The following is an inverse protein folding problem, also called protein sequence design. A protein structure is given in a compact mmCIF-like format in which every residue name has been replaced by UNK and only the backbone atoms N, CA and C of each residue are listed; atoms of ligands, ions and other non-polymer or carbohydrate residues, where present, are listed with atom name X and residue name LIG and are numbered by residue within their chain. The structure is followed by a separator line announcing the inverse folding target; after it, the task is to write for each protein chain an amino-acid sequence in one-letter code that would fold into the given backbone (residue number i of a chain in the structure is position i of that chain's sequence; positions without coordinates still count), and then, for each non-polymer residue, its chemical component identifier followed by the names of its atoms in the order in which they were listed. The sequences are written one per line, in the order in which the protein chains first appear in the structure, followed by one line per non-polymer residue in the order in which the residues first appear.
data_IF_044549030195
#
_entry.id   IF_044549030195
#
_cell.length_a   1.000
_cell.length_b   1.000
_cell.length_c   1.000
_cell.angle_alpha   90.00
_cell.angle_beta   90.00
_cell.angle_gamma   90.00
#
_symmetry.space_group_name_H-M   'P 1'
#
loop_
_entity.id
_entity.type
_entity.pdbx_description
1 polymer ?
#
# COMPACT_ATOMS: atom_id res chain seq x y z
N UNK A 1 4.26 6.28 -7.49
CA UNK A 1 5.43 7.10 -8.01
C UNK A 1 6.88 6.03 -7.26
N UNK A 2 7.21 5.08 -8.44
CA UNK A 2 8.26 4.32 -7.89
C UNK A 2 8.95 4.19 -8.87
N UNK A 3 10.47 3.68 -9.09
CA UNK A 3 11.43 3.02 -9.72
C UNK A 3 11.08 2.14 -10.22
N UNK A 4 10.97 1.46 -11.43
CA UNK A 4 10.99 -0.07 -11.87
C UNK A 4 11.98 -0.89 -11.69
N UNK A 5 11.93 -1.06 -10.21
CA UNK A 5 12.82 -2.06 -9.11
C UNK A 5 12.88 -3.30 -9.63
N UNK A 6 11.88 -3.90 -10.38
CA UNK A 6 11.83 -5.22 -11.41
C UNK A 6 11.58 -5.34 -12.76
N UNK A 7 12.50 -6.53 -13.17
CA UNK A 7 12.63 -6.40 -14.69
C UNK A 7 11.70 -6.03 -15.65
N UNK A 8 10.43 -6.80 -15.48
CA UNK A 8 9.22 -6.72 -15.45
C UNK A 8 8.14 -5.74 -15.33
N UNK A 9 8.38 -4.86 -14.59
CA UNK A 9 7.55 -3.67 -14.44
C UNK A 9 7.88 -2.21 -15.79
N UNK A 10 6.35 -2.31 -16.28
CA UNK A 10 6.10 -1.37 -16.75
C UNK A 10 5.46 -0.38 -17.01
N UNK A 11 5.39 1.14 -16.36
CA UNK A 11 4.74 1.73 -16.06
C UNK A 11 4.38 2.90 -17.44
N UNK A 12 2.67 2.93 -17.47
CA UNK A 12 1.92 3.99 -18.32
C UNK A 12 2.47 5.41 -17.79
N UNK A 13 2.91 5.70 -16.71
CA UNK A 13 3.36 7.10 -16.31
C UNK A 13 4.68 7.64 -16.98
N UNK A 14 5.00 8.67 -17.57
CA UNK A 14 5.93 9.05 -18.35
C UNK A 14 6.87 9.60 -16.88
N UNK A 15 6.25 10.22 -15.86
CA UNK A 15 7.33 10.49 -14.22
C UNK A 15 6.66 9.98 -13.73
N UNK A 16 7.62 10.31 -12.45
CA UNK A 16 7.57 9.72 -11.18
C UNK A 16 6.99 11.34 -10.51
N UNK A 17 6.04 11.11 -9.49
CA UNK A 17 5.33 12.42 -8.81
C UNK A 17 4.67 11.71 -7.39
N UNK A 18 4.93 12.72 -6.10
CA UNK A 18 4.18 12.46 -4.94
C UNK A 18 2.79 12.85 -5.61
N UNK A 19 2.22 13.57 -6.14
CA UNK A 19 1.09 13.58 -6.41
C UNK A 19 0.60 12.12 -7.46
N UNK A 20 0.28 11.11 -6.52
CA UNK A 20 -0.04 10.01 -7.00
C UNK A 20 -1.03 9.09 -6.81
N UNK A 21 -2.10 9.41 -5.78
CA UNK A 21 -3.31 8.75 -5.54
C UNK A 21 -4.65 8.98 -6.85
N UNK A 22 -4.87 8.35 -7.56
CA UNK A 22 -5.23 8.47 -8.65
C UNK A 22 -5.66 6.76 -9.09
N UNK A 23 -6.77 6.45 -9.36
CA UNK A 23 -7.42 5.60 -9.44
C UNK A 23 -8.14 5.18 -11.02
N UNK A 24 -7.85 4.07 -11.99
CA UNK A 24 -8.63 4.18 -13.03
C UNK A 24 -9.52 3.14 -13.49
N UNK A 25 -10.46 3.81 -13.46
CA UNK A 25 -11.99 2.67 -13.79
C UNK A 25 -12.04 2.53 -15.89
N UNK A 26 -12.22 0.81 -16.03
CA UNK A 26 -12.91 0.69 -17.27
C UNK A 26 -14.58 -0.39 -16.19
N UNK A 27 -15.49 0.64 -17.40
CA UNK A 27 -17.09 0.20 -16.95
C UNK A 27 -17.35 -0.81 -18.41
N UNK A 28 -17.72 -1.60 -18.44
CA UNK A 28 -18.97 -2.18 -19.81
C UNK A 28 -20.21 -1.89 -19.26
N UNK A 29 -20.45 -1.07 -18.81
CA UNK A 29 -21.91 -0.19 -18.39
C UNK A 29 -22.31 0.20 -19.48
N UNK A 30 -23.34 0.15 -20.14
CA UNK A 30 -24.37 0.73 -20.98
C UNK A 30 -25.02 1.65 -20.69
N UNK A 31 -25.38 1.54 -19.38
CA UNK A 31 -25.98 2.46 -18.69
C UNK A 31 -25.75 2.31 -17.10
N UNK A 32 -26.20 3.47 -16.37
CA UNK A 32 -25.77 3.68 -14.93
C UNK A 32 -26.30 2.94 -13.74
N UNK A 33 -27.40 1.96 -14.36
CA UNK A 33 -28.60 1.13 -13.74
C UNK A 33 -28.15 -0.31 -13.74
N UNK A 34 -27.15 -1.10 -14.47
CA UNK A 34 -26.84 -2.19 -14.53
C UNK A 34 -26.54 -2.97 -13.36
N UNK A 35 -25.87 -2.37 -12.05
CA UNK A 35 -25.38 -3.05 -11.11
C UNK A 35 -24.65 -3.80 -10.64
N UNK A 36 -23.76 -3.51 -11.93
CA UNK A 36 -22.19 -4.64 -12.06
C UNK A 36 -21.44 -5.01 -10.88
N UNK A 37 -21.11 -6.34 -10.94
CA UNK A 37 -19.93 -6.75 -9.83
C UNK A 37 -18.45 -5.61 -10.39
N UNK A 38 -17.88 -5.30 -8.93
CA UNK A 38 -16.31 -4.15 -9.03
C UNK A 38 -15.57 -4.95 -8.92
N UNK A 39 -14.83 -4.92 -9.25
CA UNK A 39 -13.16 -5.03 -8.82
C UNK A 39 -12.19 -4.27 -9.00
N UNK A 40 -11.73 -4.51 -7.62
CA UNK A 40 -10.67 -3.37 -6.95
C UNK A 40 -9.24 -4.20 -6.92
N UNK A 41 -8.12 -3.77 -7.79
CA UNK A 41 -6.51 -4.50 -8.02
C UNK A 41 -5.71 -3.19 -7.26
N UNK A 42 -4.94 -4.25 -6.45
CA UNK A 42 -3.89 -3.61 -6.10
C UNK A 42 -2.47 -3.93 -6.57
N UNK A 43 -1.70 -3.59 -6.90
CA UNK A 43 -0.47 -4.19 -7.50
C UNK A 43 0.79 -5.18 -6.31
N UNK A 44 1.03 -5.37 -7.38
CA UNK A 44 2.57 -6.31 -6.09
C UNK A 44 3.47 -5.31 -5.86
N UNK A 45 4.74 -5.99 -5.81
CA UNK A 45 6.28 -5.68 -5.96
C UNK A 45 6.79 -4.67 -4.45
N UNK A 46 6.18 -5.86 -3.50
CA UNK A 46 7.11 -5.35 -2.28
C UNK A 46 6.79 -4.63 -1.65
N UNK A 47 5.83 -3.66 -1.63
CA UNK A 47 5.23 -2.32 -1.29
C UNK A 47 6.22 -1.15 -0.97
N UNK A 48 7.15 -1.52 -2.54
CA UNK A 48 8.23 -0.73 -2.96
C UNK A 48 7.94 -0.24 -4.22
N UNK A 49 7.55 -0.88 -5.35
CA UNK A 49 7.08 -0.53 -6.62
C UNK A 49 6.01 -0.95 -7.07
N UNK A 50 5.00 -0.09 -7.92
CA UNK A 50 4.55 -0.70 -8.90
C UNK A 50 3.70 0.24 -9.29
N UNK A 51 2.59 -0.18 -9.83
CA UNK A 51 1.86 1.43 -10.45
C UNK A 51 0.00 0.39 -11.03
N UNK A 52 -0.82 1.42 -10.54
CA UNK A 52 -2.08 0.99 -11.08
C UNK A 52 -2.56 1.14 -12.78
N UNK A 53 -1.28 2.04 -13.00
CA UNK A 53 -0.82 1.96 -14.74
C UNK A 53 0.05 1.36 -15.51
N UNK A 54 0.17 -0.19 -14.91
CA UNK A 54 0.66 -0.99 -15.29
C UNK A 54 -0.14 -1.75 -16.35
N UNK A 55 0.27 -1.95 -17.56
CA UNK A 55 -0.20 -2.69 -18.42
C UNK A 55 -1.04 -4.26 -18.33
N UNK A 56 -0.48 -4.48 -17.73
CA UNK A 56 -0.49 -6.30 -16.68
C UNK A 56 -1.74 -6.30 -16.03
N UNK A 57 -2.42 -5.36 -15.49
CA UNK A 57 -3.40 -5.01 -14.84
C UNK A 57 -4.65 -4.09 -15.43
N UNK A 58 -4.31 -3.86 -16.94
CA UNK A 58 -5.22 -3.11 -17.21
C UNK A 58 -6.59 -3.83 -17.70
N UNK A 59 -7.72 -3.27 -17.07
CA UNK A 59 -9.16 -3.88 -16.85
C UNK A 59 -9.63 -4.42 -17.95
N UNK A 60 -9.47 -3.75 -19.26
CA UNK A 60 -10.15 -4.11 -20.40
C UNK A 60 -10.42 -5.35 -20.38
N UNK A 61 -10.13 -6.52 -20.21
CA UNK A 61 -10.06 -7.80 -20.41
C UNK A 61 -11.22 -8.57 -19.34
N UNK A 62 -11.47 -8.10 -17.95
CA UNK A 62 -11.99 -8.34 -17.06
C UNK A 62 -13.51 -7.41 -17.59
N UNK A 63 -13.66 -6.27 -17.88
CA UNK A 63 -15.07 -5.54 -18.34
C UNK A 63 -15.46 -6.23 -19.58
N UNK A 64 -14.76 -6.68 -20.54
CA UNK A 64 -15.47 -7.08 -21.74
C UNK A 64 -15.93 -8.81 -21.20
N UNK A 65 -15.83 -9.02 -19.56
CA UNK A 65 -16.79 -10.08 -19.13
C UNK A 65 -17.78 -9.45 -18.49
N UNK A 66 -18.23 -7.98 -18.62
CA UNK A 66 -19.10 -7.62 -17.43
C UNK A 66 -18.49 -6.99 -16.16
N UNK A 67 -17.29 -6.82 -16.14
CA UNK A 67 -16.80 -6.80 -14.19
C UNK A 67 -16.83 -5.58 -14.60
N UNK A 68 -16.91 -4.35 -13.68
CA UNK A 68 -16.23 -2.67 -13.79
C UNK A 68 -14.90 -3.26 -13.17
N UNK A 69 -13.81 -2.98 -13.55
CA UNK A 69 -12.50 -3.19 -13.25
C UNK A 69 -11.59 -2.08 -12.96
N UNK A 70 -11.19 -1.77 -11.62
CA UNK A 70 -10.30 -0.54 -10.96
C UNK A 70 -9.07 -1.13 -10.68
N UNK A 71 -7.90 -0.30 -10.88
CA UNK A 71 -6.27 -0.07 -10.13
C UNK A 71 -6.79 0.78 -9.86
N UNK A 72 -6.18 0.94 -8.19
CA UNK A 72 -5.46 1.82 -7.37
C UNK A 72 -4.25 2.10 -7.48
N UNK A 73 -3.59 3.33 -7.45
CA UNK A 73 -2.36 3.98 -6.73
C UNK A 73 -2.68 3.89 -5.33
N UNK A 74 -1.32 3.76 -4.59
CA UNK A 74 -1.34 3.75 -3.17
C UNK A 74 0.43 4.10 -2.87
N UNK A 75 0.52 5.33 -1.79
CA UNK A 75 2.06 5.16 -1.73
C UNK A 75 2.51 4.44 -1.42
N UNK A 76 4.17 3.85 -1.79
CA UNK A 76 4.71 3.15 -1.43
C UNK A 76 6.40 3.21 -1.02
N UNK A 77 6.80 2.46 -0.64
CA UNK A 77 8.59 2.55 0.23
C UNK A 77 8.19 3.40 1.22
N UNK A 78 9.16 4.54 1.06
CA UNK A 78 9.35 5.71 2.23
C UNK A 78 8.41 6.46 2.46
N UNK A 79 7.35 6.78 1.37
CA UNK A 79 6.53 7.30 1.37
C UNK A 79 4.89 6.73 1.69
N UNK A 80 4.90 5.32 1.65
CA UNK A 80 3.62 4.44 2.00
C UNK A 80 3.81 4.36 3.51
N UNK A 81 5.22 4.33 3.81
CA UNK A 81 5.17 3.20 5.19
C UNK A 81 6.58 3.80 6.20
N UNK A 82 6.91 5.13 6.04
CA UNK A 82 7.33 5.37 6.94
C UNK A 82 7.09 5.89 8.33
N UNK A 83 7.27 5.48 9.65
CA UNK A 83 6.98 5.39 10.79
C UNK A 83 8.13 6.46 11.35
N UNK A 84 7.69 7.62 12.23
CA UNK A 84 8.66 8.58 12.99
C UNK A 84 8.07 9.48 14.31
N UNK A 85 8.31 9.27 15.23
CA UNK A 85 7.84 9.54 16.23
C UNK A 85 7.42 10.98 15.98
N UNK A 86 8.00 11.45 15.27
CA UNK A 86 7.43 13.69 14.66
C UNK A 86 5.76 13.32 14.07
N UNK A 87 6.07 12.43 13.12
CA UNK A 87 4.63 11.72 12.31
C UNK A 87 3.77 11.50 13.33
N UNK A 88 3.91 10.62 14.11
CA UNK A 88 3.04 10.08 15.19
C UNK A 88 2.33 11.23 16.19
N UNK A 89 2.84 12.49 16.69
CA UNK A 89 2.55 13.37 17.22
C UNK A 89 1.41 14.17 16.58
N UNK A 90 1.49 13.93 15.01
CA UNK A 90 1.37 15.12 14.25
C UNK A 90 -0.35 14.00 14.14
N UNK A 91 -0.06 13.60 14.33
CA UNK A 91 -1.79 12.27 14.27
C UNK A 91 -2.77 12.00 15.29
N UNK A 92 -4.12 12.28 15.10
CA UNK A 92 -5.09 12.19 16.32
C UNK A 92 -4.61 10.45 17.08
N UNK A 93 -4.88 10.04 16.59
CA UNK A 93 -3.96 8.24 17.06
C UNK A 93 -2.97 8.36 17.64
N UNK A 94 -1.59 9.11 17.71
CA UNK A 94 -1.00 9.15 18.24
C UNK A 94 -0.12 7.54 17.25
N UNK A 95 -0.03 7.78 16.23
CA UNK A 95 1.03 6.67 15.31
C UNK A 95 1.20 7.42 13.75
N UNK A 96 1.91 6.28 13.32
CA UNK A 96 2.72 6.46 12.12
C UNK A 96 3.14 5.58 11.16
N UNK A 97 3.06 5.79 9.84
CA UNK A 97 3.17 4.54 8.95
C UNK A 97 2.08 4.08 8.49
N UNK A 98 1.90 2.55 7.51
CA UNK A 98 1.42 2.28 7.29
C UNK A 98 0.21 3.13 5.99
N UNK A 99 0.56 4.16 5.59
CA UNK A 99 0.10 5.48 4.89
C UNK A 99 -0.21 4.76 3.49
N UNK A 100 0.68 3.70 3.21
CA UNK A 100 0.17 3.07 1.44
C UNK A 100 -1.13 2.27 1.82
N UNK A 101 -1.31 1.46 2.68
CA UNK A 101 -2.93 0.73 3.28
C UNK A 101 -3.81 1.50 3.28
N UNK A 102 -3.33 2.66 4.45
CA UNK A 102 -4.61 3.77 4.35
C UNK A 102 -4.90 4.62 2.85
N UNK A 103 -4.18 4.28 2.02
CA UNK A 103 -4.57 5.22 0.80
C UNK A 103 -5.26 4.16 0.34
N UNK A 104 -5.17 2.86 0.05
CA UNK A 104 -6.16 1.92 -0.28
C UNK A 104 -7.34 1.51 0.11
N UNK A 105 -7.38 2.03 1.47
CA UNK A 105 -8.64 2.32 1.83
C UNK A 105 -9.60 3.11 1.45
N UNK A 106 -8.62 4.68 1.30
CA UNK A 106 -9.59 5.72 0.75
C UNK A 106 -9.90 5.29 -0.49
N UNK A 107 -9.20 4.44 -1.29
CA UNK A 107 -9.41 4.18 -2.58
C UNK A 107 -11.03 3.19 -2.89
N UNK A 108 -10.85 2.30 -1.91
CA UNK A 108 -11.96 1.33 -1.31
C UNK A 108 -13.28 2.54 -0.79
N UNK A 109 -12.84 2.94 -0.39
CA UNK A 109 -14.35 3.80 0.22
C UNK A 109 -14.66 5.14 -0.82
N UNK A 110 -13.83 5.90 -1.69
CA UNK A 110 -14.19 6.34 -2.52
C UNK A 110 -14.83 5.14 -4.04
N UNK A 111 -14.46 4.26 -4.21
CA UNK A 111 -15.46 3.19 -5.13
C UNK A 111 -16.37 3.15 -4.26
N UNK A 112 -16.73 2.92 -3.00
CA UNK A 112 -17.63 2.78 -2.53
C UNK A 112 -19.35 3.12 -2.80
N UNK A 113 -18.38 5.00 -2.66
CA UNK A 113 -19.43 5.90 -2.61
C UNK A 113 -19.52 6.43 -3.86
N UNK A 114 -19.10 6.01 -4.81
CA UNK A 114 -18.77 6.23 -6.41
C UNK A 114 -19.65 5.45 -7.53
N UNK A 115 -19.34 4.49 -7.20
CA UNK A 115 -19.16 3.59 -7.93
C UNK A 115 -20.34 3.27 -8.84
N UNK A 116 -21.82 3.41 -8.45
CA UNK A 116 -22.82 3.62 -9.08
C UNK A 116 -23.01 4.52 -10.37
N UNK A 117 -22.53 5.77 -10.28
CA UNK A 117 -22.08 6.27 -11.00
C UNK A 117 -21.58 6.08 -12.76
N UNK A 118 -21.07 4.41 -12.00
CA UNK A 118 -19.74 3.61 -13.08
C UNK A 118 -21.10 2.79 -13.95
N UNK A 119 -21.92 2.42 -13.31
CA UNK A 119 -22.90 1.02 -13.12
C UNK A 119 -22.45 0.12 -12.45
N UNK A 120 -21.94 0.40 -11.72
CA UNK A 120 -21.61 -0.57 -10.51
C UNK A 120 -22.27 -0.73 -9.25
N UNK A 121 -22.62 -1.81 -8.73
CA UNK A 121 -22.83 -1.97 -7.27
C UNK A 121 -21.90 -1.86 -5.82
N UNK A 122 -22.26 -1.13 -5.03
CA UNK A 122 -21.34 -0.77 -4.11
C UNK A 122 -21.57 -1.96 -3.13
N UNK A 123 -22.25 -2.93 -2.79
CA UNK A 123 -21.96 -3.76 -2.42
C UNK A 123 -21.70 -5.29 -2.86
N UNK A 124 -21.18 -5.36 -4.35
CA UNK A 124 -20.31 -5.99 -4.87
C UNK A 124 -18.88 -5.70 -4.99
N UNK A 125 -18.23 -5.20 -4.26
CA UNK A 125 -17.02 -4.74 -4.34
C UNK A 125 -16.08 -6.26 -4.33
N UNK A 126 -15.35 -5.92 -5.01
CA UNK A 126 -14.29 -7.32 -4.56
C UNK A 126 -12.87 -6.78 -4.26
N UNK A 127 -11.89 -6.87 -3.91
CA UNK A 127 -10.66 -6.29 -3.40
C UNK A 127 -9.34 -7.50 -3.83
N UNK A 128 -8.48 -7.35 -4.77
CA UNK A 128 -7.47 -8.13 -5.09
C UNK A 128 -6.24 -7.91 -5.04
N UNK A 129 -5.27 -8.54 -5.14
CA UNK A 129 -4.09 -8.59 -5.31
C UNK A 129 -3.24 -9.64 -5.20
N UNK A 130 -1.95 -9.51 -6.07
CA UNK A 130 -0.64 -10.43 -6.13
C UNK A 130 0.07 -9.71 -4.85
N UNK A 131 1.01 -10.71 -4.89
CA UNK A 131 2.47 -9.97 -3.94
C UNK A 131 2.32 -9.29 -2.60
N UNK A 132 2.67 -7.96 -2.71
CA UNK A 132 2.64 -7.19 -1.71
C UNK A 132 1.19 -6.55 -2.08
N UNK A 133 0.39 -6.86 -3.09
CA UNK A 133 -1.30 -6.01 -3.15
C UNK A 133 -1.54 -7.50 -2.10
N UNK A 134 -1.32 -9.15 -2.33
CA UNK A 134 -1.90 -9.71 -1.52
C UNK A 134 -1.67 -9.47 -0.08
N UNK A 135 -0.53 -9.18 0.35
CA UNK A 135 -0.41 -9.01 1.66
C UNK A 135 -0.96 -7.43 2.04
N UNK A 136 -1.26 -6.05 1.26
CA UNK A 136 -2.43 -5.26 1.03
C UNK A 136 -3.75 -5.92 1.56
N UNK A 137 -4.20 -6.87 0.66
CA UNK A 137 -5.59 -7.69 1.01
C UNK A 137 -5.51 -8.31 1.89
N UNK A 138 -4.59 -8.89 2.50
CA UNK A 138 -4.76 -9.55 4.39
C UNK A 138 -5.45 -8.37 5.40
N UNK A 139 -4.11 -7.49 4.86
CA UNK A 139 -3.66 -6.05 6.01
C UNK A 139 -5.29 -5.47 5.99
N UNK A 140 -5.95 -5.42 5.03
CA UNK A 140 -7.56 -4.60 4.70
C UNK A 140 -8.55 -5.73 5.69
N UNK A 141 -8.31 -6.72 5.06
CA UNK A 141 -9.00 -7.77 5.53
C UNK A 141 -9.25 -7.39 7.88
N UNK A 142 -7.92 -7.44 8.03
CA UNK A 142 -7.42 -7.24 9.58
C UNK A 142 -7.94 -5.92 10.06
N UNK A 143 -8.29 -4.30 9.33
CA UNK A 143 -8.09 -3.36 9.71
C UNK A 143 -9.33 -2.96 10.41
N UNK A 144 -9.72 -3.25 10.95
CA UNK A 144 -11.12 -2.34 11.62
C UNK A 144 -11.55 -0.94 10.63
N UNK A 145 -10.76 -0.32 9.90
CA UNK A 145 -11.29 0.81 8.69
C UNK A 145 -11.65 -0.04 7.65
N UNK A 146 -12.08 -1.14 7.31
CA UNK A 146 -12.30 -1.30 5.90
C UNK A 146 -14.09 -2.42 6.73
N UNK A 147 -14.29 -2.87 7.50
CA UNK A 147 -15.89 -3.25 7.83
C UNK A 147 -16.63 -2.58 7.15
N UNK A 148 -17.05 -3.12 6.26
CA UNK A 148 -18.42 -3.28 5.90
C UNK A 148 -18.10 -2.67 4.10
N UNK A 149 -17.05 -2.26 3.97
CA UNK A 149 -16.46 -1.56 2.76
C UNK A 149 -16.27 -2.32 1.52
N UNK A 150 -16.07 -3.81 1.54
CA UNK A 150 -15.95 -4.89 0.46
C UNK A 150 -16.85 -6.02 0.77
N UNK A 151 -17.44 -6.92 -0.60
CA UNK A 151 -17.98 -7.90 0.10
C UNK A 151 -17.48 -9.11 -0.12
N UNK A 152 -16.04 -9.25 -1.15
CA UNK A 152 -15.25 -10.45 -0.97
C UNK A 152 -13.76 -10.34 -1.63
N UNK A 153 -12.71 -11.00 -1.13
CA UNK A 153 -11.73 -10.78 -1.18
C UNK A 153 -10.90 -12.00 -2.04
N UNK A 154 -9.64 -11.35 -2.69
CA UNK A 154 -8.84 -12.41 -3.26
C UNK A 154 -7.02 -12.14 -3.09
N UNK A 155 -6.39 -12.72 -3.09
CA UNK A 155 -4.85 -12.80 -2.04
C UNK A 155 -4.33 -13.85 -3.30
N UNK A 156 -3.54 -13.54 -3.71
CA UNK A 156 -1.98 -14.25 -4.69
C UNK A 156 -0.82 -14.21 -4.15
N UNK A 157 0.08 -15.03 -3.70
CA UNK A 157 1.29 -15.52 -3.37
C UNK A 157 1.80 -14.11 -2.50
N UNK A 158 0.72 -13.59 -0.95
CA UNK A 158 1.43 -12.88 -0.25
C UNK A 158 0.66 -12.89 0.58
N UNK A 159 1.27 -12.38 2.19
CA UNK A 159 0.32 -11.96 3.50
C UNK A 159 0.90 -11.27 4.11
N UNK A 160 -0.10 -10.67 4.86
CA UNK A 160 1.28 -9.45 6.10
C UNK A 160 1.31 -10.80 7.51
N UNK A 161 0.66 -11.83 7.53
CA UNK A 161 0.64 -13.26 8.44
C UNK A 161 1.60 -14.23 7.95
N UNK A 162 2.10 -14.82 9.02
CA UNK A 162 3.09 -16.05 8.69
C UNK A 162 4.36 -15.86 8.94
N UNK A 163 5.17 -14.80 8.09
CA UNK A 163 6.49 -15.13 7.77
C UNK A 163 7.22 -14.25 9.41
N UNK A 164 7.11 -13.33 9.73
CA UNK A 164 7.09 -12.87 11.17
C UNK A 164 6.10 -11.86 11.64
N UNK A 165 6.39 -11.71 12.92
CA UNK A 165 5.17 -10.80 13.76
C UNK A 165 5.75 -9.47 13.12
N UNK A 166 3.93 -8.45 13.26
CA UNK A 166 4.04 -7.11 12.61
C UNK A 166 4.61 -6.22 13.59
N UNK A 167 5.22 -5.14 13.31
CA UNK A 167 6.73 -4.26 13.64
C UNK A 167 5.44 -3.79 14.93
N UNK A 168 5.82 -3.34 16.41
CA UNK A 168 5.23 -2.86 17.06
C UNK A 168 5.28 -1.02 16.71
N UNK A 169 4.58 -0.35 17.29
CA UNK A 169 4.80 1.42 16.86
C UNK A 169 6.27 1.79 16.93
N UNK A 170 6.50 1.31 18.07
CA UNK A 170 8.13 1.85 18.37
C UNK A 170 8.72 1.80 17.81
N UNK A 171 9.09 0.28 17.33
CA UNK A 171 9.79 -0.48 16.55
C UNK A 171 10.33 0.11 15.10
N UNK A 172 8.93 0.47 14.59
CA UNK A 172 9.05 0.95 13.00
C UNK A 172 9.33 2.28 13.61
N UNK A 173 9.17 3.42 14.52
CA UNK A 173 9.63 4.46 14.38
C UNK A 173 11.00 4.45 15.09
N UNK A 174 11.61 3.64 15.74
CA UNK A 174 12.77 3.29 15.71
C UNK A 174 13.85 3.18 14.78
N UNK A 175 13.25 2.28 13.43
CA UNK A 175 13.63 2.12 12.40
C UNK A 175 13.80 3.39 11.39
N UNK A 176 12.70 4.12 11.68
CA UNK A 176 12.81 5.51 10.83
C UNK A 176 13.24 6.55 11.12
N UNK A 177 13.99 6.31 12.38
CA UNK A 177 14.80 7.31 13.16
C UNK A 177 16.24 6.45 12.11
N UNK A 178 16.21 5.47 12.21
CA UNK A 178 18.20 5.16 11.78
C UNK A 178 17.53 5.83 10.31
N UNK A 179 16.49 5.30 9.64
CA UNK A 179 16.38 5.57 7.99
C UNK A 179 16.62 7.27 7.82
N UNK A 180 16.14 7.79 8.74
CA UNK A 180 16.48 9.45 8.76
C UNK A 180 17.91 9.93 8.96
N UNK A 181 18.58 9.14 9.94
CA UNK A 181 19.88 9.68 10.13
C UNK A 181 20.68 8.79 9.31
N UNK A 182 20.53 7.86 8.61
CA UNK A 182 21.77 7.48 7.49
C UNK A 182 21.33 8.94 6.12
N UNK A 183 20.06 8.84 5.95
CA UNK A 183 19.73 9.63 4.85
C UNK A 183 20.16 10.91 5.16
N UNK A 184 20.46 12.07 6.66
CA UNK A 184 21.11 12.99 6.95
C UNK A 184 22.50 12.47 6.62
N UNK A 185 23.45 11.23 7.15
CA UNK A 185 25.06 11.42 7.16
C UNK A 185 24.90 11.07 5.41
N UNK A 186 24.32 10.64 4.40
CA UNK A 186 24.65 10.56 2.94
C UNK A 186 24.30 12.18 2.64
N UNK A 187 23.54 13.06 3.08
CA UNK A 187 23.28 14.00 2.45
C UNK A 187 24.58 15.21 3.28
N UNK A 188 25.08 14.35 4.49
CA UNK A 188 26.45 15.60 5.08
C UNK A 188 27.49 14.79 4.36
N UNK A 189 28.01 13.53 3.92
CA UNK A 189 28.70 13.37 2.98
C UNK A 189 29.06 13.63 1.69
N UNK A 190 27.71 14.22 0.81
CA UNK A 190 28.30 15.03 -0.26
C UNK A 190 28.21 16.27 -0.11
N UNK A 191 28.26 17.13 1.09
CA UNK A 191 28.23 18.19 1.30
C UNK A 191 29.42 18.40 2.12
N UNK A 192 30.37 17.57 2.52
CA UNK A 192 31.47 17.42 2.94
C UNK A 192 31.23 17.87 4.88
N UNK A 193 29.98 17.69 5.00
CA UNK A 193 29.41 18.23 6.65
C UNK A 193 29.50 16.95 8.06
N UNK A 194 30.64 17.31 8.79
CA UNK A 194 29.79 16.29 10.01
C UNK A 194 28.14 16.24 10.58
N UNK A 195 27.90 15.00 10.31
CA UNK A 195 26.44 14.50 11.28
C UNK A 195 25.75 14.50 12.56
N UNK A 196 25.70 15.15 13.46
CA UNK A 196 25.43 14.84 14.94
C UNK A 196 24.87 13.37 14.82
N UNK A 197 24.95 12.93 15.97
CA UNK A 197 24.39 11.52 16.84
C UNK A 197 22.99 12.10 17.18
N UNK A 198 21.50 11.48 16.39
CA UNK A 198 20.37 11.80 16.63
C UNK A 198 19.74 12.57 15.79
N UNK A 199 20.45 13.30 14.47
CA UNK A 199 20.05 13.93 13.89
C UNK A 199 18.71 13.66 13.10
N UNK A 200 18.40 12.06 13.06
CA UNK A 200 17.05 11.22 12.28
C UNK A 200 16.07 11.62 13.27
N UNK A 201 16.34 11.78 14.52
CA UNK A 201 14.93 12.32 15.54
C UNK A 201 14.61 13.46 15.77
N UNK A 202 15.13 14.89 15.00
CA UNK A 202 14.74 16.07 15.31
C UNK A 202 14.24 16.49 13.91
N UNK A 203 14.48 16.30 12.44
CA UNK A 203 14.76 16.75 11.20
C UNK A 203 13.84 16.02 10.48
N UNK A 204 12.87 15.79 10.72
CA UNK A 204 11.27 15.26 9.68
C UNK A 204 11.03 16.43 8.74
N UNK A 205 11.38 17.68 8.95
CA UNK A 205 11.11 18.87 8.43
C UNK A 205 12.01 19.40 7.03
N UNK A 206 13.43 19.07 7.38
CA UNK A 206 14.56 18.81 6.44
C UNK A 206 14.18 17.63 5.71
N UNK A 207 13.72 16.40 5.94
CA UNK A 207 13.04 15.50 5.27
C UNK A 207 12.03 15.52 4.11
N UNK A 208 11.45 16.29 4.57
CA UNK A 208 9.69 17.06 3.69
C UNK A 208 10.96 18.05 2.37
N UNK A 209 11.55 18.50 3.22
CA UNK A 209 12.77 19.93 2.02
C UNK A 209 12.80 19.57 0.88
N UNK A 210 13.11 18.28 1.16
CA UNK A 210 13.83 17.48 -0.01
C UNK A 210 13.01 16.93 -1.16
N UNK A 211 13.74 17.20 -2.48
CA UNK A 211 12.83 16.33 -3.85
C UNK A 211 12.28 15.12 -3.57
N UNK A 212 11.51 14.98 -3.68
CA UNK A 212 10.67 13.23 -3.78
C UNK A 212 11.56 12.15 -4.05
N UNK A 213 12.01 12.57 -5.87
CA UNK A 213 13.15 11.89 -6.21
C UNK A 213 14.53 11.51 -5.42
N UNK A 214 14.57 12.72 -4.86
CA UNK A 214 15.83 12.90 -4.01
C UNK A 214 16.04 11.73 -2.61
N UNK A 215 14.78 11.73 -2.01
CA UNK A 215 14.51 11.40 -0.94
C UNK A 215 14.38 9.90 -1.04
N UNK A 216 13.63 9.29 -2.42
CA UNK A 216 13.71 7.85 -2.44
C UNK A 216 15.16 7.56 -2.89
N UNK A 217 15.68 8.23 -3.76
CA UNK A 217 16.94 7.52 -4.15
C UNK A 217 18.06 7.36 -3.05
N UNK A 218 17.89 8.56 -1.43
CA UNK A 218 18.85 8.68 -0.59
C UNK A 218 18.26 7.53 0.73
N UNK A 219 16.62 7.22 0.56
CA UNK A 219 16.03 6.07 1.75
C UNK A 219 16.58 4.81 0.94
N UNK A 220 16.70 4.57 -0.33
CA UNK A 220 17.20 2.89 -0.67
C UNK A 220 16.53 2.21 -0.16
N UNK A 221 15.36 2.20 -0.72
CA UNK A 221 14.49 0.97 -0.04
C UNK A 221 14.47 -0.40 -0.53
N UNK A 222 15.11 -1.35 -0.53
CA UNK A 222 15.26 -2.73 -1.92
C UNK A 222 14.96 -3.56 -0.64
N UNK A 223 14.00 -3.38 0.48
CA UNK A 223 13.51 -4.64 0.91
C UNK A 223 11.97 -4.27 1.45
N UNK A 224 11.16 -5.00 1.93
CA UNK A 224 9.46 -4.44 1.92
C UNK A 224 9.89 -3.93 3.54
N UNK A 225 9.33 -2.77 3.25
CA UNK A 225 9.25 -2.00 4.53
C UNK A 225 8.67 -2.22 5.51
N UNK A 226 8.85 -1.71 6.47
CA UNK A 226 8.04 -1.75 8.19
C UNK A 226 6.50 -1.33 8.14
N UNK A 227 5.76 -2.41 7.93
CA UNK A 227 4.34 -2.14 8.21
C UNK A 227 4.47 -2.53 10.10
N UNK A 228 3.62 -1.74 10.32
CA UNK A 228 3.28 -2.09 12.19
C UNK A 228 1.92 -2.08 12.35
N UNK A 229 2.20 -2.48 13.73
CA UNK A 229 0.14 -1.87 14.65
C UNK A 229 0.87 -0.34 14.97
N UNK A 230 -0.02 0.51 14.53
CA UNK A 230 -0.54 1.71 14.37
C UNK A 230 -1.40 2.37 15.92
N UNK A 231 -2.23 1.11 16.10
CA UNK A 231 -3.24 1.42 17.07
C UNK A 231 -4.65 1.81 16.56
N UNK A 232 -4.75 2.11 14.79
CA UNK A 232 -5.37 3.12 13.64
C UNK A 232 -5.47 2.31 12.83
N UNK A 233 -5.04 1.82 11.75
CA UNK A 233 -5.22 0.78 10.72
C UNK A 233 -4.68 -0.59 11.00
N UNK A 234 -3.99 -1.03 12.17
CA UNK A 234 -3.93 -2.16 12.63
C UNK A 234 -3.30 -2.09 13.91
N UNK A 235 -4.29 -2.47 14.98
CA UNK A 235 -5.43 -2.43 16.47
C UNK A 235 -4.18 -3.27 16.78
N UNK A 236 -3.48 -4.64 16.30
CA UNK A 236 -3.07 -5.59 17.07
C UNK A 236 -2.50 -6.37 15.53
N UNK A 237 -2.01 -7.41 15.94
CA UNK A 237 -1.34 -9.10 15.20
C UNK A 237 -2.29 -8.65 14.23
N UNK A 238 -1.82 -9.05 12.64
CA UNK A 238 -3.26 -9.18 11.97
C UNK A 238 -3.52 -11.06 12.27
N UNK A 239 -2.78 -11.89 12.69
CA UNK A 239 -2.98 -13.34 12.77
C UNK A 239 -3.87 -13.51 13.72
N UNK A 240 -3.83 -12.50 14.97
CA UNK A 240 -4.53 -12.74 16.36
C UNK A 240 -6.06 -12.20 16.17
N UNK A 241 -5.59 -10.77 15.11
CA UNK A 241 -7.46 -10.73 14.75
C UNK A 241 -8.17 -11.86 13.30
N UNK A 242 -7.32 -12.28 12.72
CA UNK A 242 -7.56 -13.48 11.94
C UNK A 242 -8.52 -14.88 12.56
N UNK A 243 -7.60 -15.17 14.09
CA UNK A 243 -7.62 -16.36 15.11
C UNK A 243 -8.53 -16.07 16.40
N UNK A 244 -9.19 -15.16 16.26
CA UNK A 244 -10.48 -14.27 16.66
C UNK A 244 -12.02 -14.29 16.10
N UNK A 245 -11.24 -14.25 14.79
CA UNK A 245 -12.69 -14.42 13.78
C UNK A 245 -13.06 -12.41 13.86
N UNK A 246 -12.44 -11.74 14.04
CA UNK A 246 -12.40 -10.00 13.64
C UNK A 246 -12.21 -9.36 12.63
N UNK A 247 -11.44 -10.00 11.61
CA UNK A 247 -11.32 -9.66 10.16
C UNK A 247 -12.61 -9.52 9.47
N UNK A 248 -12.42 -8.75 8.82
CA UNK A 248 -14.09 -8.37 7.45
C UNK A 248 -14.07 -9.95 6.94
N UNK A 249 -15.61 -10.06 7.38
CA UNK A 249 -15.85 -11.45 7.10
C UNK A 249 -16.47 -11.95 6.05
N UNK A 250 -15.80 -11.88 4.80
CA UNK A 250 -16.19 -12.16 3.25
C UNK A 250 -15.79 -13.13 2.42
N UNK A 251 -16.31 -14.13 1.48
CA UNK A 251 -15.63 -14.91 1.09
C UNK A 251 -14.34 -14.63 0.36
N UNK A 252 -13.45 -15.53 0.24
CA UNK A 252 -12.05 -14.81 0.28
C UNK A 252 -11.35 -16.06 -0.69
N UNK A 253 -10.55 -16.18 -1.62
CA UNK A 253 -10.13 -17.03 -2.70
C UNK A 253 -8.85 -16.66 -2.14
N UNK A 254 -8.15 -17.80 -1.82
CA UNK A 254 -6.56 -17.83 -1.81
C UNK A 254 -5.74 -18.18 -2.53
N UNK A 255 -4.42 -18.20 -3.03
CA UNK A 255 -3.52 -19.37 -3.63
C UNK A 255 -1.77 -18.68 -3.89
N UNK A 256 -1.06 -19.46 -4.12
CA UNK A 256 0.33 -19.62 -4.70
C UNK A 256 0.85 -20.49 -5.63
N UNK A 257 1.53 -20.12 -6.35
CA UNK A 257 2.27 -20.81 -7.61
C UNK A 257 3.64 -22.11 -7.06
N UNK A 258 3.43 -22.88 -7.53
CA UNK A 258 4.09 -23.93 -7.03
C UNK A 258 5.64 -23.29 -7.06
N UNK A 259 6.67 -22.65 -7.12
CA UNK A 259 7.60 -22.35 -7.09
C UNK A 259 7.56 -20.51 -7.16
N UNK A 260 7.21 -19.76 -5.36
CA UNK A 260 7.06 -18.97 -5.27
C UNK A 260 8.65 -18.42 -5.04
N UNK A 261 9.66 -18.92 -5.16
CA UNK A 261 11.34 -18.42 -4.87
C UNK A 261 11.81 -19.46 -5.72
N UNK A 262 12.76 -19.24 -6.55
CA UNK A 262 13.96 -20.26 -7.14
C UNK A 262 14.72 -20.75 -5.85
N UNK A 263 14.92 -21.84 -6.14
CA UNK A 263 15.97 -22.49 -4.79
C UNK A 263 16.97 -21.36 -5.14
N UNK A 264 18.29 -20.85 -3.62
CA UNK A 264 19.41 -20.44 -4.00
C UNK A 264 20.29 -21.24 -4.34
#
# INVERSE_FOLDING_TARGET
MQEPLFGDMNFGAKTNSEDCLYLNIWTPAKTMKEHLPVLIYFNGGGLMAGSGSEPRYAGDAMARKGIISITANYREGIFGFFAHPQLSKETSYKGSGNYGFMDQVAAIQWVKDNIEAFGGDPNRITIVGESAGSMSVSALMASPLCQGLFAQAMGSSGSVMGFKKVATLKEAEEKGVQLAQKIAEKIGKKNGKKVGKKVGMKNLNELRALPAEELMKLAEVRAVPVYNIDGYFMKEQPVEVFAKGEQTKVPLLIGGNNQEMTPL
#
